data_IF_450154619322
#
_entry.id   IF_450154619322
#
_cell.length_a   1.000
_cell.length_b   1.000
_cell.length_c   1.000
_cell.angle_alpha   90.00
_cell.angle_beta   90.00
_cell.angle_gamma   90.00
#
_symmetry.space_group_name_H-M   'P 1'
#
loop_
_entity.id
_entity.type
_entity.pdbx_description
1 polymer ?
#
# COMPACT_ATOMS: atom_id res chain seq x y z
N UNK A 1 54.52 40.91 -35.68
CA UNK A 1 53.21 41.50 -35.27
C UNK A 1 52.43 40.24 -35.62
N UNK A 2 52.33 39.77 -36.95
CA UNK A 2 51.17 38.83 -37.75
C UNK A 2 51.50 37.19 -36.35
N UNK A 3 52.44 37.19 -36.52
CA UNK A 3 52.68 35.60 -35.94
C UNK A 3 51.85 36.03 -34.47
N UNK A 4 52.14 36.43 -33.81
CA UNK A 4 52.04 36.33 -32.48
C UNK A 4 50.12 36.73 -32.68
N UNK A 5 49.70 37.40 -33.35
CA UNK A 5 48.22 37.25 -33.39
C UNK A 5 47.65 36.09 -34.10
N UNK A 6 48.18 35.36 -34.78
CA UNK A 6 47.84 33.81 -35.43
C UNK A 6 48.11 32.95 -34.29
N UNK A 7 48.91 33.44 -33.46
CA UNK A 7 48.94 32.38 -31.52
C UNK A 7 48.00 32.66 -31.08
N UNK A 8 47.73 33.66 -30.50
CA UNK A 8 46.30 34.30 -30.38
C UNK A 8 45.33 33.02 -30.17
N UNK A 9 44.67 33.58 -32.13
CA UNK A 9 43.68 33.25 -32.80
C UNK A 9 43.79 31.84 -31.96
N UNK A 10 45.29 30.80 -32.27
CA UNK A 10 45.03 29.29 -32.17
C UNK A 10 44.72 29.15 -30.35
N UNK A 11 45.13 30.03 -29.76
CA UNK A 11 44.87 29.96 -28.21
C UNK A 11 43.06 30.04 -28.17
N UNK A 12 42.88 30.73 -28.59
CA UNK A 12 41.62 31.66 -28.49
C UNK A 12 40.45 30.18 -29.11
N UNK A 13 40.30 29.67 -30.05
CA UNK A 13 40.15 28.74 -30.85
C UNK A 13 40.21 27.11 -30.27
N UNK A 14 41.51 26.84 -29.64
CA UNK A 14 41.41 25.90 -29.01
C UNK A 14 40.88 25.62 -27.26
N UNK A 15 40.66 26.88 -26.86
CA UNK A 15 39.76 26.96 -25.43
C UNK A 15 38.25 27.15 -25.97
N UNK A 16 37.85 27.69 -26.56
CA UNK A 16 36.82 27.34 -27.48
C UNK A 16 36.10 26.17 -27.83
N UNK A 17 37.16 25.36 -28.26
CA UNK A 17 37.30 23.67 -28.23
C UNK A 17 36.92 22.79 -26.72
N UNK A 18 37.72 23.32 -25.83
CA UNK A 18 37.84 23.02 -24.78
C UNK A 18 36.57 23.76 -24.04
N UNK A 19 36.41 24.49 -24.23
CA UNK A 19 34.86 24.75 -23.62
C UNK A 19 33.70 24.03 -23.80
N UNK A 20 33.57 23.84 -25.30
CA UNK A 20 32.49 22.99 -25.89
C UNK A 20 32.88 21.94 -25.54
N UNK A 21 33.96 20.99 -25.65
CA UNK A 21 34.16 19.54 -24.73
C UNK A 21 33.41 19.84 -23.89
N UNK A 22 33.57 20.69 -22.56
CA UNK A 22 33.26 20.63 -21.19
C UNK A 22 31.99 20.62 -20.73
N UNK A 23 31.48 21.29 -22.02
CA UNK A 23 29.55 21.63 -21.55
C UNK A 23 29.23 20.35 -21.95
N UNK A 24 29.61 19.09 -22.79
CA UNK A 24 29.24 17.75 -23.75
C UNK A 24 29.72 17.32 -22.36
N UNK A 25 30.44 17.25 -22.11
CA UNK A 25 30.84 16.36 -20.80
C UNK A 25 29.68 16.27 -19.16
N UNK A 26 29.79 17.85 -19.01
CA UNK A 26 28.45 18.18 -17.82
C UNK A 26 27.37 17.95 -18.13
N UNK A 27 26.83 18.21 -19.39
CA UNK A 27 26.04 17.96 -19.85
C UNK A 27 25.51 16.36 -19.76
N UNK A 28 26.30 15.67 -20.25
CA UNK A 28 25.88 13.93 -19.92
C UNK A 28 26.15 13.34 -18.80
N UNK A 29 26.84 13.94 -17.52
CA UNK A 29 27.11 13.98 -16.33
C UNK A 29 25.84 14.38 -15.53
N UNK A 30 24.95 15.25 -16.16
CA UNK A 30 23.93 15.50 -15.35
C UNK A 30 22.38 14.84 -16.00
N UNK A 31 22.98 14.32 -16.92
CA UNK A 31 21.73 13.28 -17.48
C UNK A 31 21.92 11.90 -17.01
N UNK A 32 23.00 11.70 -16.93
CA UNK A 32 23.59 10.45 -16.31
C UNK A 32 22.64 10.65 -14.85
N UNK A 33 23.04 11.62 -13.70
CA UNK A 33 22.96 11.62 -12.76
C UNK A 33 21.02 11.55 -12.27
N UNK A 34 20.79 12.31 -13.55
CA UNK A 34 19.11 12.41 -13.50
C UNK A 34 17.77 11.20 -13.87
N UNK A 35 18.91 10.66 -14.36
CA UNK A 35 18.48 8.76 -14.73
C UNK A 35 18.30 7.77 -13.49
N UNK A 36 19.81 8.11 -12.80
CA UNK A 36 20.05 7.53 -11.49
C UNK A 36 19.35 7.61 -10.08
N UNK A 37 18.71 9.27 -10.69
CA UNK A 37 18.03 9.77 -9.28
C UNK A 37 16.87 8.96 -9.62
N UNK A 38 15.95 9.54 -11.78
CA UNK A 38 14.89 8.14 -11.42
C UNK A 38 14.45 6.94 -11.07
N UNK A 39 15.21 6.56 -11.68
CA UNK A 39 15.38 4.68 -10.92
C UNK A 39 15.06 4.28 -9.54
N UNK A 40 16.19 5.31 -8.88
CA UNK A 40 16.21 5.49 -7.94
C UNK A 40 14.96 6.02 -6.79
N UNK A 41 14.45 7.08 -7.05
CA UNK A 41 13.11 7.73 -6.67
C UNK A 41 11.74 6.41 -7.05
N UNK A 42 11.63 6.23 -8.18
CA UNK A 42 11.00 5.10 -8.62
C UNK A 42 11.10 4.03 -7.62
N UNK A 43 12.67 3.31 -7.50
CA UNK A 43 12.77 2.02 -6.53
C UNK A 43 11.91 2.41 -4.92
N UNK A 44 12.56 3.73 -4.60
CA UNK A 44 12.66 4.03 -2.86
C UNK A 44 10.43 4.28 -2.94
N UNK A 45 9.90 4.46 -4.33
CA UNK A 45 8.35 4.85 -4.06
C UNK A 45 7.78 3.46 -3.94
N UNK A 46 8.19 2.74 -4.86
CA UNK A 46 7.52 1.59 -4.90
C UNK A 46 7.99 0.41 -3.73
N UNK A 47 8.94 0.67 -2.73
CA UNK A 47 9.03 -0.07 -1.60
C UNK A 47 8.91 0.54 -0.17
N UNK A 48 8.45 1.69 -0.63
CA UNK A 48 8.30 2.19 1.08
C UNK A 48 6.57 2.02 1.48
N UNK A 49 6.66 1.82 2.62
CA UNK A 49 4.87 1.44 3.01
C UNK A 49 4.40 2.78 3.64
N UNK A 50 3.64 3.65 3.32
CA UNK A 50 3.12 4.59 3.95
C UNK A 50 2.48 4.21 5.74
N UNK A 51 2.75 5.03 6.18
CA UNK A 51 1.66 4.76 7.92
C UNK A 51 0.60 4.97 7.82
N UNK A 52 0.22 5.93 6.67
CA UNK A 52 -1.35 5.72 6.29
C UNK A 52 -2.23 4.36 5.85
N UNK A 53 -1.26 3.82 5.11
CA UNK A 53 -2.11 2.59 4.63
C UNK A 53 -1.80 1.50 5.70
N UNK A 54 -1.10 1.83 6.63
CA UNK A 54 -1.30 0.77 7.61
C UNK A 54 -2.92 1.11 8.72
N UNK A 55 -2.66 2.43 8.84
CA UNK A 55 -3.71 2.68 9.47
C UNK A 55 -5.01 2.54 9.00
N UNK A 56 -5.79 2.53 7.58
CA UNK A 56 -6.59 2.58 6.63
C UNK A 56 -6.90 0.54 6.64
N UNK A 57 -6.09 -0.21 6.50
CA UNK A 57 -6.18 -1.64 6.42
C UNK A 57 -6.76 -2.03 8.15
N UNK A 58 -6.06 -0.88 9.32
CA UNK A 58 -6.18 -1.59 10.44
C UNK A 58 -7.44 -1.16 11.21
N UNK A 59 -7.91 -0.02 10.66
CA UNK A 59 -9.10 1.13 11.02
C UNK A 59 -10.50 1.07 9.99
N UNK A 60 -10.67 0.08 9.04
CA UNK A 60 -11.53 0.73 7.91
C UNK A 60 -12.64 -0.83 7.45
N UNK A 61 -13.47 -0.45 7.15
CA UNK A 61 -14.44 -1.72 7.29
C UNK A 61 -13.90 -2.34 6.27
N UNK A 62 -13.96 -3.56 5.95
CA UNK A 62 -14.08 -4.10 4.82
C UNK A 62 -14.94 -3.76 4.05
N UNK A 63 -15.08 -3.38 2.53
CA UNK A 63 -16.11 -2.91 1.72
C UNK A 63 -15.92 -1.57 1.68
N UNK A 64 -15.25 -0.83 2.59
CA UNK A 64 -14.90 0.55 2.07
C UNK A 64 -14.16 0.86 0.70
N UNK A 65 -14.63 1.68 -0.15
CA UNK A 65 -13.63 2.11 -1.28
C UNK A 65 -11.73 2.96 -0.93
N UNK A 66 -11.75 3.14 0.28
CA UNK A 66 -10.46 3.71 0.69
C UNK A 66 -9.66 1.90 1.03
N UNK A 67 -9.96 1.40 2.02
CA UNK A 67 -9.44 -0.26 2.19
C UNK A 67 -9.14 -0.89 0.86
N UNK A 68 -10.28 -0.80 -0.48
CA UNK A 68 -9.90 -1.73 -1.82
C UNK A 68 -8.62 -1.44 -2.00
N UNK A 69 -8.82 0.63 -2.10
CA UNK A 69 -7.44 1.41 -2.82
C UNK A 69 -6.15 0.81 -2.27
N UNK A 70 -6.50 0.83 -0.90
CA UNK A 70 -4.92 0.36 0.05
C UNK A 70 -4.98 -0.90 -0.17
N UNK A 71 -5.51 -2.06 -0.49
CA UNK A 71 -5.07 -3.41 -0.54
C UNK A 71 -4.83 -3.82 -1.96
N UNK A 72 -5.12 -2.64 -2.96
CA UNK A 72 -4.87 -3.24 -4.82
C UNK A 72 -2.98 -2.33 -4.36
N UNK A 73 -3.07 -1.12 -3.70
CA UNK A 73 -1.64 -0.91 -3.43
C UNK A 73 -0.56 -1.88 -2.90
N UNK A 74 -1.14 -2.44 -1.79
CA UNK A 74 -0.28 -3.81 -0.80
C UNK A 74 -0.02 -4.69 -2.32
N UNK A 75 -1.12 -5.51 -2.82
CA UNK A 75 -0.79 -6.18 -3.65
C UNK A 75 0.46 -5.86 -4.62
N UNK A 76 0.52 -4.81 -5.24
CA UNK A 76 1.69 -4.51 -6.38
C UNK A 76 2.45 -3.93 -5.60
N UNK A 77 3.03 -3.97 -4.27
CA UNK A 77 4.26 -3.86 -3.20
C UNK A 77 4.28 -5.59 -3.36
N UNK A 78 3.74 -6.05 -2.94
CA UNK A 78 3.98 -7.69 -2.59
C UNK A 78 4.68 -8.06 -4.16
N UNK A 79 3.82 -8.04 -5.21
CA UNK A 79 4.04 -8.56 -6.48
C UNK A 79 5.58 -7.74 -7.06
N UNK A 80 5.94 -6.40 -6.39
CA UNK A 80 7.37 -5.72 -6.38
C UNK A 80 8.50 -6.49 -5.77
N UNK A 81 8.42 -6.73 -4.67
CA UNK A 81 9.21 -8.01 -3.45
C UNK A 81 9.32 -8.86 -4.33
N UNK A 82 8.46 -9.70 -4.86
CA UNK A 82 9.25 -11.25 -5.43
C UNK A 82 9.70 -10.60 -6.28
N UNK A 83 9.40 -9.91 -7.18
CA UNK A 83 10.55 -9.62 -8.49
C UNK A 83 11.98 -9.06 -8.24
N UNK A 84 11.80 -8.82 -6.97
CA UNK A 84 13.18 -8.08 -6.14
C UNK A 84 13.97 -9.23 -5.63
N UNK A 85 13.29 -10.24 -5.28
CA UNK A 85 14.06 -11.75 -4.48
C UNK A 85 15.08 -11.81 -5.03
N UNK A 86 15.75 -11.74 -5.84
CA UNK A 86 17.21 -12.11 -6.65
C UNK A 86 18.20 -10.84 -6.59
N UNK A 87 17.96 -9.65 -5.80
CA UNK A 87 18.63 -8.61 -5.51
C UNK A 87 19.22 -8.51 -4.09
N UNK A 88 19.29 -9.48 -3.37
CA UNK A 88 19.60 -9.81 -2.30
C UNK A 88 19.87 -8.18 -1.32
N UNK A 89 19.25 -6.92 -1.38
CA UNK A 89 18.76 -5.81 -0.58
C UNK A 89 18.28 -6.05 0.41
N UNK A 90 19.38 -5.78 1.38
CA UNK A 90 18.63 -5.59 2.96
C UNK A 90 17.15 -4.73 2.95
N UNK A 91 17.48 -3.89 2.39
CA UNK A 91 15.80 -2.92 2.26
C UNK A 91 14.94 -3.73 2.22
N UNK A 92 14.68 -4.99 0.99
CA UNK A 92 13.52 -5.87 0.61
C UNK A 92 13.69 -6.00 1.75
N UNK A 93 14.43 -7.14 2.93
CA UNK A 93 14.16 -8.13 3.56
C UNK A 93 13.82 -6.63 4.80
N UNK A 94 13.55 -6.20 5.20
CA UNK A 94 13.15 -5.16 6.29
C UNK A 94 11.52 -4.48 5.67
N UNK A 95 11.21 -4.52 4.72
CA UNK A 95 10.18 -3.96 4.42
C UNK A 95 9.01 -5.06 4.06
N UNK A 96 9.89 -6.55 3.43
CA UNK A 96 9.02 -8.07 3.65
C UNK A 96 8.55 -8.56 4.75
N UNK A 97 9.09 -8.19 5.93
CA UNK A 97 8.11 -8.78 7.00
C UNK A 97 7.10 -7.83 7.14
N UNK A 98 6.96 -6.66 6.95
CA UNK A 98 5.95 -5.57 7.27
C UNK A 98 5.20 -5.72 6.31
N UNK A 99 5.54 -5.80 5.54
CA UNK A 99 4.24 -6.59 4.04
C UNK A 99 3.55 -7.52 4.47
N UNK A 100 4.16 -8.76 5.01
CA UNK A 100 3.81 -9.91 4.94
C UNK A 100 2.61 -9.88 6.25
N UNK A 101 3.06 -9.01 7.11
CA UNK A 101 2.29 -8.97 8.57
C UNK A 101 0.73 -8.09 8.12
N UNK A 102 1.14 -7.56 7.67
CA UNK A 102 0.11 -6.64 6.89
C UNK A 102 -1.11 -7.51 5.91
N UNK A 103 -0.86 -8.40 5.10
CA UNK A 103 -1.66 -9.26 4.38
C UNK A 103 -1.84 -9.93 5.73
N UNK A 104 -1.40 -10.88 6.26
CA UNK A 104 -2.14 -11.44 7.55
C UNK A 104 -3.10 -11.11 8.27
N UNK A 105 -2.79 -9.72 8.53
CA UNK A 105 -3.71 -8.44 9.32
C UNK A 105 -5.38 -8.79 8.04
N UNK A 106 -4.83 -8.13 7.23
CA UNK A 106 -5.80 -7.95 5.84
C UNK A 106 -6.95 -9.08 5.70
N UNK A 107 -6.32 -10.08 6.07
CA UNK A 107 -6.91 -11.77 5.74
C UNK A 107 -7.56 -11.98 6.52
N UNK A 108 -7.12 -11.76 7.90
CA UNK A 108 -7.86 -11.82 9.31
C UNK A 108 -9.22 -10.92 9.50
N UNK A 109 -9.08 -9.65 8.58
CA UNK A 109 -9.82 -8.71 8.61
C UNK A 109 -10.96 -9.37 8.13
N UNK A 110 -10.67 -9.60 6.85
CA UNK A 110 -11.79 -9.79 5.77
C UNK A 110 -12.58 -11.20 6.46
N UNK A 111 -12.06 -12.16 6.88
CA UNK A 111 -12.39 -13.47 7.95
C UNK A 111 -13.11 -12.86 8.34
N UNK A 112 -12.99 -12.04 9.12
CA UNK A 112 -13.54 -11.90 10.79
C UNK A 112 -14.83 -10.68 10.52
N UNK A 113 -15.08 -10.14 9.36
CA UNK A 113 -16.14 -9.30 8.71
C UNK A 113 -16.77 -10.30 8.06
N UNK A 114 -16.23 -11.33 7.33
CA UNK A 114 -17.24 -12.33 6.55
C UNK A 114 -18.17 -13.27 7.84
N UNK A 115 -17.73 -13.87 8.40
CA UNK A 115 -17.69 -14.28 9.85
C UNK A 115 -19.45 -13.81 10.74
N UNK A 116 -19.02 -12.01 11.26
CA UNK A 116 -20.23 -11.37 11.78
C UNK A 116 -20.84 -11.07 10.42
N UNK A 117 -20.88 -10.94 9.21
CA UNK A 117 -21.92 -10.98 8.37
C UNK A 117 -22.66 -12.35 8.41
N UNK A 118 -21.51 -13.10 8.19
CA UNK A 118 -22.99 -14.57 8.42
C UNK A 118 -23.83 -15.00 9.82
N UNK A 119 -22.75 -14.51 11.27
CA UNK A 119 -23.60 -14.16 12.43
C UNK A 119 -24.42 -13.34 12.22
N UNK A 120 -24.41 -12.11 11.68
CA UNK A 120 -25.76 -11.32 11.60
C UNK A 120 -26.78 -12.04 10.47
N UNK A 121 -26.43 -12.44 9.71
CA UNK A 121 -27.63 -12.72 8.85
C UNK A 121 -28.17 -14.10 9.77
N UNK A 122 -27.68 -15.11 10.15
CA UNK A 122 -28.01 -15.99 11.03
C UNK A 122 -29.21 -15.39 12.65
N UNK A 123 -28.47 -14.25 12.95
CA UNK A 123 -29.52 -13.75 13.98
C UNK A 123 -30.60 -12.91 13.44
N UNK A 124 -30.42 -13.04 12.13
CA UNK A 124 -31.87 -11.81 11.44
C UNK A 124 -32.55 -13.20 11.18
N UNK A 125 -32.47 -14.21 10.34
CA UNK A 125 -33.27 -15.37 9.85
C UNK A 125 -33.56 -15.94 11.26
N UNK A 126 -33.23 -15.86 12.30
CA UNK A 126 -34.02 -16.64 13.64
C UNK A 126 -34.95 -15.54 14.22
N UNK A 127 -34.70 -14.20 13.60
CA UNK A 127 -35.76 -12.70 14.28
C UNK A 127 -36.80 -13.13 12.99
N UNK A 128 -36.96 -13.52 11.92
CA UNK A 128 -37.64 -13.58 10.82
C UNK A 128 -39.16 -14.55 11.42
N UNK A 129 -37.97 -15.57 11.89
CA UNK A 129 -39.14 -16.91 12.00
C UNK A 129 -39.84 -16.53 13.44
N UNK A 130 -39.19 -15.94 14.45
CA UNK A 130 -39.93 -15.68 15.38
C UNK A 130 -41.07 -14.62 15.31
N UNK A 131 -41.25 -13.75 14.23
CA UNK A 131 -42.42 -13.00 13.89
C UNK A 131 -43.85 -13.97 13.55
N UNK A 132 -43.24 -14.85 12.45
CA UNK A 132 -44.34 -15.70 11.97
C UNK A 132 -45.34 -16.37 12.42
N UNK A 133 -44.46 -17.09 13.63
CA UNK A 133 -45.15 -17.58 14.80
C UNK A 133 -45.93 -16.74 16.28
N UNK A 134 -45.35 -15.74 15.44
CA UNK A 134 -46.67 -14.59 17.28
C UNK A 134 -47.82 -14.68 16.95
N UNK A 135 -48.31 -14.43 15.77
CA UNK A 135 -50.04 -14.60 15.46
C UNK A 135 -50.44 -15.47 16.58
N UNK A 136 -50.08 -16.69 16.73
CA UNK A 136 -50.69 -17.56 17.38
C UNK A 136 -50.38 -18.20 18.97
N UNK A 137 -49.53 -17.11 19.73
CA UNK A 137 -49.43 -17.55 21.09
C UNK A 137 -48.75 -16.68 21.98
N UNK A 138 -49.76 -15.96 22.30
CA UNK A 138 -49.48 -14.72 23.23
C UNK A 138 -49.38 -14.88 25.11
N UNK A 139 -48.94 -16.31 25.15
CA UNK A 139 -48.51 -16.47 26.73
C UNK A 139 -47.21 -17.35 26.73
N UNK A 140 -46.29 -16.97 26.17
CA UNK A 140 -44.76 -17.98 26.50
C UNK A 140 -43.67 -17.04 26.63
N UNK A 141 -43.84 -15.97 26.05
CA UNK A 141 -42.83 -15.10 25.79
C UNK A 141 -42.03 -13.78 27.07
N UNK A 142 -41.91 -14.58 27.73
CA UNK A 142 -40.82 -13.61 28.83
C UNK A 142 -39.68 -14.70 28.85
N UNK A 143 -40.02 -15.73 29.18
CA UNK A 143 -38.86 -16.33 29.07
C UNK A 143 -37.76 -16.62 28.38
N UNK A 144 -38.11 -16.77 27.07
CA UNK A 144 -37.02 -16.83 25.73
C UNK A 144 -36.59 -14.95 25.43
N UNK A 145 -36.99 -14.24 26.23
CA UNK A 145 -36.50 -12.53 25.86
C UNK A 145 -35.62 -12.49 26.52
N UNK A 146 -35.25 -12.44 27.99
CA UNK A 146 -34.63 -12.87 29.22
C UNK A 146 -33.27 -14.00 28.38
N UNK A 147 -33.47 -14.91 27.80
CA UNK A 147 -32.89 -15.83 27.26
C UNK A 147 -31.62 -15.40 26.12
N UNK A 148 -32.35 -14.34 25.35
CA UNK A 148 -31.44 -13.90 24.34
C UNK A 148 -30.64 -12.67 25.09
N UNK A 149 -31.49 -11.71 25.90
CA UNK A 149 -30.66 -10.51 26.38
C UNK A 149 -29.45 -11.05 27.29
N UNK A 150 -29.64 -12.36 27.82
CA UNK A 150 -28.28 -13.22 28.84
C UNK A 150 -27.12 -13.57 27.62
N UNK A 151 -27.83 -13.90 26.80
CA UNK A 151 -26.86 -14.50 25.43
C UNK A 151 -25.93 -12.94 25.13
N UNK A 152 -26.60 -12.20 24.19
CA UNK A 152 -25.88 -10.84 24.25
C UNK A 152 -25.01 -10.32 25.44
N UNK A 153 -25.80 -10.65 26.80
CA UNK A 153 -24.71 -9.61 27.82
C UNK A 153 -23.19 -10.52 27.97
N UNK A 154 -23.14 -12.37 27.83
CA UNK A 154 -22.05 -12.57 27.86
C UNK A 154 -21.14 -13.00 26.49
N UNK A 155 -21.30 -12.58 25.42
CA UNK A 155 -19.96 -12.32 24.85
C UNK A 155 -19.99 -10.76 24.53
N UNK A 156 -19.98 -9.86 25.85
CA UNK A 156 -19.38 -8.24 25.97
C UNK A 156 -17.88 -8.90 26.73
#
# INVERSE_FOLDING_TARGET
MLVGFQSELGTISSDMKRLQQQSVEINQQLNNRQKVRGELSQFVDDMVVPQTMIEVILDREVGEREFLEQLHELQHKLQFLKAQEFKEAKAVADVQDVIENLKYKVGFSINLSFYKNKLCLFFRDSFYVFEAHFVTAVLIRLDFFFALVFCLFKCY
#
